data_IF_759533649022
#
_entry.id   IF_759533649022
#
_cell.length_a   1.000
_cell.length_b   1.000
_cell.length_c   1.000
_cell.angle_alpha   90.00
_cell.angle_beta   90.00
_cell.angle_gamma   90.00
#
_symmetry.space_group_name_H-M   'P 1'
#
loop_
_entity.id
_entity.type
_entity.pdbx_description
1 polymer ?
#
# COMPACT_ATOMS: atom_id res chain seq x y z
N UNK A 1 -16.12 6.07 -10.15
CA UNK A 1 -14.61 7.42 -10.07
C UNK A 1 -14.18 6.42 -8.42
N UNK A 2 -13.04 6.32 -9.20
CA UNK A 2 -11.42 5.46 -8.40
C UNK A 2 -11.99 6.41 -7.29
N UNK A 3 -11.38 5.89 -5.98
CA UNK A 3 -11.50 6.59 -4.40
C UNK A 3 -9.74 6.05 -4.15
N UNK A 4 -9.01 7.00 -4.26
CA UNK A 4 -7.49 7.11 -4.38
C UNK A 4 -7.35 7.74 -3.17
N UNK A 5 -6.48 6.97 -2.42
CA UNK A 5 -5.55 7.65 -1.23
C UNK A 5 -4.43 8.48 -1.48
N UNK A 6 -4.57 9.81 -1.27
CA UNK A 6 -3.82 11.16 -1.42
C UNK A 6 -2.17 10.30 -0.68
N UNK A 7 -1.49 10.07 -1.28
CA UNK A 7 0.25 9.43 -1.13
C UNK A 7 0.18 8.07 -1.13
N UNK A 8 -0.78 7.35 -1.28
CA UNK A 8 -0.97 6.15 -1.37
C UNK A 8 -1.68 5.61 -2.54
N UNK A 9 -1.31 6.05 -3.91
CA UNK A 9 -1.92 5.64 -5.12
C UNK A 9 -1.87 4.48 -5.64
N UNK A 10 -1.12 3.72 -5.25
CA UNK A 10 -0.88 1.98 -5.50
C UNK A 10 -2.13 1.20 -4.51
N UNK A 11 -2.81 2.47 -3.58
CA UNK A 11 -3.88 1.86 -2.86
C UNK A 11 -5.53 1.89 -3.10
N UNK A 12 -6.50 1.44 -3.39
CA UNK A 12 -7.57 0.99 -3.72
C UNK A 12 -8.37 0.96 -2.22
N UNK A 13 -9.92 2.01 -2.38
CA UNK A 13 -10.33 1.56 -1.09
C UNK A 13 -11.35 0.66 -0.95
N UNK A 14 -11.75 0.11 -0.69
CA UNK A 14 -12.76 -1.24 -0.85
C UNK A 14 -13.84 -1.23 0.21
N UNK A 15 -13.49 -0.66 1.62
CA UNK A 15 -14.56 -0.46 2.34
C UNK A 15 -13.88 0.89 3.30
N UNK A 16 -15.24 1.49 4.09
CA UNK A 16 -14.94 2.44 4.73
C UNK A 16 -15.51 1.99 6.34
N UNK A 17 -14.57 1.21 7.46
CA UNK A 17 -14.88 0.54 8.42
C UNK A 17 -15.35 1.41 9.38
N UNK A 18 -14.78 2.20 9.88
CA UNK A 18 -14.79 3.00 10.94
C UNK A 18 -14.73 4.80 10.08
N UNK A 19 -15.82 6.21 10.59
CA UNK A 19 -15.00 7.24 10.57
C UNK A 19 -14.43 7.84 11.42
N UNK A 20 -14.39 7.28 12.95
CA UNK A 20 -13.94 8.03 13.71
C UNK A 20 -13.58 6.83 14.91
N UNK A 21 -12.31 6.55 14.81
CA UNK A 21 -11.03 7.10 13.81
C UNK A 21 -11.38 6.24 12.87
N UNK A 22 -10.55 6.97 11.70
CA UNK A 22 -10.73 6.84 10.41
C UNK A 22 -9.83 5.19 10.08
N UNK A 23 -10.42 4.59 9.50
CA UNK A 23 -10.58 2.99 9.45
C UNK A 23 -10.81 2.87 8.45
N UNK A 24 -9.66 2.29 7.24
CA UNK A 24 -10.08 1.96 5.79
C UNK A 24 -9.92 0.72 5.67
N UNK A 25 -10.40 -0.64 4.73
CA UNK A 25 -10.44 -1.43 4.13
C UNK A 25 -9.82 -0.74 2.97
N UNK A 26 -8.43 -1.47 2.51
CA UNK A 26 -7.86 -1.08 0.96
C UNK A 26 -7.11 -2.40 0.50
N UNK A 27 -7.33 -2.61 -0.86
CA UNK A 27 -6.69 -3.35 -1.95
C UNK A 27 -5.44 -2.59 -2.33
N UNK A 28 -4.06 -3.62 -2.26
CA UNK A 28 -3.26 -3.01 -2.94
C UNK A 28 -2.94 -3.74 -4.17
N UNK A 29 -2.76 -2.48 -5.43
CA UNK A 29 -2.67 -2.35 -6.33
C UNK A 29 -1.53 -2.29 -7.08
N UNK A 30 -0.75 -1.92 -6.39
CA UNK A 30 1.06 -2.07 -6.81
C UNK A 30 1.82 -3.27 -6.94
N UNK A 31 2.98 -3.37 -7.62
CA UNK A 31 3.77 -4.61 -7.75
C UNK A 31 4.90 -4.44 -7.15
N UNK A 32 4.73 -5.44 -6.17
CA UNK A 32 5.87 -5.79 -5.22
C UNK A 32 7.43 -5.22 -5.91
N UNK A 33 8.03 -4.91 -5.91
CA UNK A 33 9.73 -4.29 -6.39
C UNK A 33 10.72 -4.54 -4.54
N UNK A 34 11.74 -4.74 -5.27
CA UNK A 34 12.46 -4.68 -3.78
C UNK A 34 13.10 -3.16 -3.75
N UNK A 35 13.37 -2.42 -2.78
CA UNK A 35 13.49 -1.10 -2.33
C UNK A 35 14.88 -0.64 -2.73
N UNK A 36 16.02 -1.80 -2.22
CA UNK A 36 17.15 -1.48 -2.57
C UNK A 36 17.43 -1.93 -4.38
N UNK A 37 17.25 -2.04 -5.49
CA UNK A 37 17.37 -2.60 -6.93
C UNK A 37 16.36 -1.92 -7.67
N UNK A 38 14.94 -2.30 -7.49
CA UNK A 38 13.83 -2.17 -8.00
C UNK A 38 13.56 -3.66 -8.57
N UNK A 39 14.05 -4.90 -8.56
CA UNK A 39 13.23 -5.80 -9.28
C UNK A 39 12.35 -6.91 -8.66
N UNK A 40 11.57 -6.86 -10.29
CA UNK A 40 10.93 -8.20 -9.75
C UNK A 40 10.46 -9.23 -9.13
N UNK A 41 11.69 -9.85 -9.37
CA UNK A 41 12.56 -10.83 -8.78
C UNK A 41 12.26 -10.93 -6.93
N UNK A 42 11.38 -10.96 -6.39
CA UNK A 42 11.27 -11.03 -5.05
C UNK A 42 11.34 -12.59 -4.60
N UNK A 43 12.50 -12.89 -3.81
CA UNK A 43 12.58 -14.28 -2.96
C UNK A 43 11.42 -13.74 -1.75
N UNK A 44 10.94 -14.78 -0.80
CA UNK A 44 10.18 -14.95 0.33
C UNK A 44 11.16 -13.98 1.39
N UNK A 45 10.57 -12.67 1.99
CA UNK A 45 11.20 -12.30 3.07
C UNK A 45 12.50 -11.76 3.45
N UNK A 46 12.72 -10.38 2.84
CA UNK A 46 13.22 -9.37 2.69
C UNK A 46 12.36 -8.31 3.61
N UNK A 47 12.84 -7.92 5.18
CA UNK A 47 11.91 -7.14 6.05
C UNK A 47 12.50 -6.12 6.54
N UNK A 48 12.02 -4.90 5.53
CA UNK A 48 12.53 -3.35 5.75
C UNK A 48 11.34 -2.86 6.16
N UNK A 49 11.64 -1.75 7.32
CA UNK A 49 11.14 -0.78 8.23
C UNK A 49 10.97 0.48 6.87
N UNK A 50 8.90 0.38 6.43
CA UNK A 50 8.53 1.84 5.70
C UNK A 50 8.08 2.68 6.40
N UNK A 51 8.75 4.18 6.69
CA UNK A 51 8.44 5.12 7.78
C UNK A 51 7.46 6.31 6.50
N UNK A 52 6.17 6.45 7.01
CA UNK A 52 5.65 7.84 6.41
C UNK A 52 5.73 8.88 6.93
N UNK A 53 6.24 9.99 6.28
CA UNK A 53 6.44 11.23 6.64
C UNK A 53 5.16 12.46 6.15
#
# INVERSE_FOLDING_TARGET
MERILIGLPEFTIENVVSAKPVVLQVSWMGQAVCPHCGSKQLRIKDSFWRSIK
#
